data_IF_770139377747
#
_entry.id   IF_770139377747
#
_cell.length_a   1.000
_cell.length_b   1.000
_cell.length_c   1.000
_cell.angle_alpha   90.00
_cell.angle_beta   90.00
_cell.angle_gamma   90.00
#
_symmetry.space_group_name_H-M   'P 1'
#
loop_
_entity.id
_entity.type
_entity.pdbx_description
1 polymer ?
#
# COMPACT_ATOMS: atom_id res chain seq x y z
N UNK A 1 36.91 32.77 35.80
CA UNK A 1 35.83 31.42 34.67
C UNK A 1 34.35 31.23 35.16
N UNK A 2 33.72 32.27 36.23
CA UNK A 2 32.37 31.93 36.57
C UNK A 2 31.33 32.82 35.56
N UNK A 3 32.30 33.90 35.00
CA UNK A 3 31.46 34.90 34.51
C UNK A 3 30.79 34.78 32.91
N UNK A 4 31.65 33.97 32.36
CA UNK A 4 31.36 32.95 31.01
C UNK A 4 30.79 32.09 31.08
N UNK A 5 30.56 30.93 31.95
CA UNK A 5 29.69 30.15 32.07
C UNK A 5 27.80 30.64 32.65
N UNK A 6 27.91 31.24 33.43
CA UNK A 6 26.80 32.22 33.34
C UNK A 6 25.75 32.49 32.11
N UNK A 7 26.84 33.33 31.66
CA UNK A 7 26.41 34.37 30.65
C UNK A 7 25.97 32.98 29.06
N UNK A 8 26.63 31.42 28.99
CA UNK A 8 26.25 30.14 28.29
C UNK A 8 24.80 29.52 29.16
N UNK A 9 24.61 29.70 29.75
CA UNK A 9 23.77 28.89 30.63
C UNK A 9 22.45 29.79 30.35
N UNK A 10 22.69 31.36 30.58
CA UNK A 10 21.44 32.47 30.36
C UNK A 10 20.83 32.04 28.84
N UNK A 11 22.40 32.11 27.75
CA UNK A 11 22.00 31.88 26.98
C UNK A 11 21.07 30.64 26.09
N UNK A 12 21.62 29.56 26.90
CA UNK A 12 20.76 28.08 26.51
C UNK A 12 19.87 28.33 27.08
N UNK A 13 19.49 28.78 28.81
CA UNK A 13 18.01 29.10 29.00
C UNK A 13 16.91 29.85 27.67
N UNK A 14 17.60 30.97 27.08
CA UNK A 14 16.73 31.96 26.16
C UNK A 14 16.63 31.18 25.29
N UNK A 15 17.14 30.27 24.66
CA UNK A 15 17.48 29.30 23.58
C UNK A 15 15.83 28.35 24.16
N UNK A 16 16.01 27.24 24.78
CA UNK A 16 15.44 26.77 25.59
C UNK A 16 13.95 27.65 25.33
N UNK A 17 13.89 28.57 26.14
CA UNK A 17 12.46 29.34 25.85
C UNK A 17 11.90 29.35 24.59
N UNK A 18 12.64 30.49 23.63
CA UNK A 18 12.17 30.29 22.46
C UNK A 18 12.00 29.30 21.77
N UNK A 19 12.70 28.12 21.79
CA UNK A 19 12.11 26.50 21.43
C UNK A 19 10.99 26.37 21.74
N UNK A 20 10.50 26.52 23.25
CA UNK A 20 9.25 26.34 23.79
C UNK A 20 8.35 26.98 23.17
N UNK A 21 8.51 28.07 22.49
CA UNK A 21 7.44 29.50 22.50
C UNK A 21 6.59 29.21 21.36
N UNK A 22 7.49 27.88 19.88
CA UNK A 22 6.25 27.81 19.14
C UNK A 22 5.52 26.69 19.87
N UNK A 23 4.41 27.20 20.26
CA UNK A 23 3.34 26.02 20.64
C UNK A 23 1.71 26.82 20.80
N UNK A 24 0.79 25.93 20.52
CA UNK A 24 -0.79 26.74 19.92
C UNK A 24 -0.69 27.78 21.78
N UNK A 25 -1.59 28.37 20.82
CA UNK A 25 -2.09 29.64 21.50
C UNK A 25 -2.81 29.37 23.09
N UNK A 26 -2.89 30.69 23.71
CA UNK A 26 -4.19 30.08 25.10
C UNK A 26 -5.26 29.62 24.51
N UNK A 27 -5.52 30.56 23.44
CA UNK A 27 -7.07 30.80 23.09
C UNK A 27 -7.33 29.48 22.39
N UNK A 28 -6.22 28.86 21.04
CA UNK A 28 -6.66 27.66 20.52
C UNK A 28 -6.50 26.64 21.25
N UNK A 29 -5.87 26.54 22.27
CA UNK A 29 -5.93 25.35 23.25
C UNK A 29 -7.25 25.43 24.11
N UNK A 30 -7.79 26.56 24.23
CA UNK A 30 -9.76 26.98 24.68
C UNK A 30 -10.22 26.13 23.95
N UNK A 31 -9.86 26.64 22.41
CA UNK A 31 -10.87 26.10 21.36
C UNK A 31 -10.91 24.56 21.36
N UNK A 32 -9.67 23.79 21.43
CA UNK A 32 -9.77 22.78 21.11
C UNK A 32 -10.26 21.98 22.57
N UNK A 33 -10.03 22.52 23.76
CA UNK A 33 -10.87 21.91 24.45
C UNK A 33 -12.79 21.87 24.75
N UNK A 34 -13.00 23.22 24.34
CA UNK A 34 -14.48 23.41 23.68
C UNK A 34 -15.16 22.38 22.82
N UNK A 35 -14.05 22.27 21.82
CA UNK A 35 -14.51 21.15 21.38
C UNK A 35 -14.43 19.75 21.51
N UNK A 36 -13.36 19.18 22.13
CA UNK A 36 -13.26 18.05 22.85
C UNK A 36 -15.08 17.84 23.69
N UNK A 37 -15.41 19.55 24.69
CA UNK A 37 -16.57 18.79 25.33
C UNK A 37 -17.72 18.52 24.47
N UNK A 38 -18.03 19.61 23.66
CA UNK A 38 -19.10 19.52 22.92
C UNK A 38 -19.04 18.15 22.05
N UNK A 39 -18.01 17.93 21.38
CA UNK A 39 -17.78 16.64 20.84
C UNK A 39 -17.98 15.35 21.63
N UNK A 40 -17.51 15.24 22.36
CA UNK A 40 -17.88 14.15 23.49
C UNK A 40 -19.43 13.92 23.70
N UNK A 41 -20.48 14.69 23.66
CA UNK A 41 -21.50 14.63 23.88
C UNK A 41 -22.38 14.69 22.73
N UNK A 42 -21.84 15.17 21.68
CA UNK A 42 -22.82 14.95 20.35
C UNK A 42 -22.07 13.42 19.78
N UNK A 43 -21.42 12.87 20.10
CA UNK A 43 -20.85 11.89 19.77
C UNK A 43 -21.61 10.79 20.56
N UNK A 44 -21.53 10.87 22.10
CA UNK A 44 -22.62 10.07 22.70
C UNK A 44 -24.26 9.97 21.85
N UNK A 45 -24.85 11.36 21.59
CA UNK A 45 -26.06 11.16 21.17
C UNK A 45 -26.16 10.52 20.09
N UNK A 46 -25.08 10.70 19.06
CA UNK A 46 -24.80 10.53 17.68
C UNK A 46 -24.86 8.94 17.62
N UNK A 47 -24.21 8.15 18.40
CA UNK A 47 -24.04 6.82 18.62
C UNK A 47 -25.82 6.14 19.34
N UNK A 48 -26.24 6.95 20.51
CA UNK A 48 -27.65 6.57 20.60
C UNK A 48 -28.89 6.49 19.81
N UNK A 49 -28.84 7.33 18.84
CA UNK A 49 -29.67 7.77 18.34
C UNK A 49 -29.47 6.88 16.82
N UNK A 50 -28.41 6.84 16.49
CA UNK A 50 -27.92 5.31 15.29
C UNK A 50 -27.87 4.05 15.55
N UNK A 51 -27.70 4.01 16.53
CA UNK A 51 -27.76 2.34 17.10
C UNK A 51 -28.31 1.78 18.75
N UNK A 52 -28.97 2.98 19.40
CA UNK A 52 -29.69 2.82 20.75
C UNK A 52 -28.85 2.26 21.62
N UNK A 53 -27.77 2.32 21.64
CA UNK A 53 -26.38 1.93 22.29
C UNK A 53 -25.67 3.25 23.24
N UNK A 54 -25.44 2.87 24.52
CA UNK A 54 -24.22 3.79 25.20
C UNK A 54 -23.27 3.23 25.30
N UNK A 55 -22.78 3.60 24.40
CA UNK A 55 -20.86 3.41 24.18
C UNK A 55 -20.07 4.29 25.45
N UNK A 56 -19.02 3.66 25.90
CA UNK A 56 -18.26 4.32 26.39
C UNK A 56 -17.06 5.46 26.07
N UNK A 57 -16.92 6.71 26.07
CA UNK A 57 -15.70 7.06 25.69
C UNK A 57 -14.21 7.07 26.25
N UNK A 58 -13.44 6.38 25.62
CA UNK A 58 -11.82 5.95 26.00
C UNK A 58 -10.80 7.18 25.79
N UNK A 59 -11.01 7.68 24.35
CA UNK A 59 -9.80 9.11 24.04
C UNK A 59 -10.66 9.82 22.76
N UNK A 60 -10.63 11.20 23.32
CA UNK A 60 -10.46 12.05 22.17
C UNK A 60 -9.96 12.82 21.66
N UNK A 61 -9.23 12.89 20.14
CA UNK A 61 -8.67 13.69 19.95
C UNK A 61 -9.16 15.15 18.52
N UNK A 62 -9.00 16.23 19.19
CA UNK A 62 -9.48 16.85 17.55
C UNK A 62 -8.52 16.73 16.06
N UNK A 63 -9.40 17.05 15.28
CA UNK A 63 -8.98 17.18 14.12
C UNK A 63 -8.06 18.35 14.00
N UNK A 64 -6.86 18.36 13.11
CA UNK A 64 -5.98 19.29 12.97
C UNK A 64 -5.71 19.38 11.77
N UNK A 65 -5.66 20.67 10.93
CA UNK A 65 -5.44 20.61 9.22
C UNK A 65 -4.23 19.98 9.60
N UNK A 66 -3.66 19.21 7.87
CA UNK A 66 -2.53 18.76 7.54
C UNK A 66 -2.04 20.13 6.68
N UNK A 67 -1.01 20.70 7.04
CA UNK A 67 -0.85 21.97 6.18
C UNK A 67 0.54 21.01 5.71
N UNK A 68 0.85 20.87 4.24
CA UNK A 68 2.14 20.81 3.11
C UNK A 68 3.62 20.32 3.48
N UNK A 69 4.12 19.65 2.80
CA UNK A 69 5.59 19.09 3.31
C UNK A 69 6.59 19.86 4.03
N UNK A 70 5.78 21.27 4.74
CA UNK A 70 6.69 21.62 5.72
C UNK A 70 5.56 21.43 7.11
N UNK A 71 6.35 20.86 8.05
CA UNK A 71 5.91 20.46 9.37
C UNK A 71 5.13 21.10 9.73
N UNK A 72 4.00 21.97 10.15
CA UNK A 72 3.73 22.40 11.00
C UNK A 72 3.18 22.06 11.84
N UNK A 73 4.35 22.42 13.16
CA UNK A 73 4.04 21.76 14.61
C UNK A 73 2.66 21.89 15.26
N UNK A 74 1.61 23.18 14.92
CA UNK A 74 0.87 23.88 15.46
C UNK A 74 -0.27 24.25 14.97
N UNK A 75 -0.90 23.12 13.71
CA UNK A 75 -1.69 23.38 12.68
C UNK A 75 -3.15 23.58 13.66
N UNK A 76 -3.99 24.47 12.87
CA UNK A 76 -4.86 24.95 13.82
C UNK A 76 -5.90 23.99 14.19
N UNK A 77 -6.89 23.72 14.49
CA UNK A 77 -7.95 22.86 14.80
C UNK A 77 -9.37 22.76 13.66
N UNK A 78 -9.37 21.88 13.39
CA UNK A 78 -10.49 22.05 12.13
C UNK A 78 -12.04 22.36 13.09
N UNK A 79 -12.25 21.78 13.86
CA UNK A 79 -13.59 21.78 14.51
C UNK A 79 -14.29 20.32 14.57
N UNK A 80 -13.40 19.27 14.25
CA UNK A 80 -13.85 18.06 14.04
C UNK A 80 -12.99 17.36 15.15
N UNK A 81 -13.73 16.33 15.41
CA UNK A 81 -13.19 15.47 16.79
C UNK A 81 -12.98 13.92 16.22
N UNK A 82 -12.31 13.22 16.59
CA UNK A 82 -12.50 11.78 16.23
C UNK A 82 -12.47 11.52 18.18
N UNK A 83 -13.95 10.72 18.07
CA UNK A 83 -13.78 10.15 19.01
C UNK A 83 -13.94 8.65 19.37
N UNK A 84 -12.64 7.95 20.69
CA UNK A 84 -12.49 6.24 20.56
C UNK A 84 -13.78 5.86 21.35
N UNK A 85 -14.33 5.33 21.43
CA UNK A 85 -15.52 4.75 21.88
C UNK A 85 -15.40 3.27 22.15
N UNK A 86 -15.94 2.27 23.38
CA UNK A 86 -15.82 1.27 23.81
C UNK A 86 -17.15 0.96 23.89
N UNK A 87 -17.61 -0.31 23.38
CA UNK A 87 -18.84 -0.77 23.29
C UNK A 87 -18.89 -2.94 23.36
N UNK A 88 -19.08 -3.38 24.04
CA UNK A 88 -19.22 -5.06 24.36
C UNK A 88 -17.86 -5.43 23.81
N UNK A 89 -16.52 -4.58 24.28
CA UNK A 89 -15.46 -4.69 24.50
C UNK A 89 -14.45 -4.75 23.05
N UNK A 90 -15.46 -4.20 21.69
CA UNK A 90 -14.75 -3.81 21.03
C UNK A 90 -14.78 -2.10 21.02
N UNK A 91 -13.76 -1.62 20.20
CA UNK A 91 -13.07 -0.25 20.00
C UNK A 91 -13.76 0.17 18.68
N UNK A 92 -14.30 1.40 18.76
CA UNK A 92 -14.28 2.32 17.55
C UNK A 92 -14.35 3.73 17.36
N UNK A 93 -14.00 4.42 16.26
CA UNK A 93 -14.02 5.43 16.31
C UNK A 93 -15.73 6.31 15.73
N UNK A 94 -15.45 7.43 16.23
CA UNK A 94 -16.46 8.18 15.44
C UNK A 94 -15.96 10.01 15.53
N UNK A 95 -16.08 10.55 13.90
CA UNK A 95 -15.78 11.49 13.22
C UNK A 95 -16.94 12.50 13.71
N UNK A 96 -16.91 13.65 14.37
CA UNK A 96 -18.08 14.45 14.54
C UNK A 96 -17.58 15.88 14.63
N UNK A 97 -18.47 16.99 14.32
CA UNK A 97 -18.11 18.33 15.08
C UNK A 97 -18.06 18.48 16.00
N UNK A 98 -17.45 19.42 16.83
CA UNK A 98 -17.17 19.93 18.33
C UNK A 98 -17.40 21.28 18.06
N UNK A 99 -17.98 21.43 17.16
CA UNK A 99 -18.34 23.18 16.94
C UNK A 99 -19.61 23.82 17.81
N UNK A 100 -20.52 22.68 17.46
CA UNK A 100 -21.86 23.15 17.87
C UNK A 100 -22.81 21.53 18.30
N UNK A 101 -23.76 21.87 18.59
CA UNK A 101 -24.44 20.45 19.30
C UNK A 101 -25.18 19.91 17.95
N UNK A 102 -24.73 18.73 17.29
CA UNK A 102 -25.02 18.02 16.45
C UNK A 102 -25.41 16.32 17.02
N UNK A 103 -26.14 15.93 15.69
CA UNK A 103 -25.87 14.34 15.70
C UNK A 103 -25.36 13.72 14.01
N UNK A 104 -24.35 14.71 13.61
CA UNK A 104 -24.08 14.14 12.36
C UNK A 104 -23.00 13.46 12.23
N UNK A 105 -22.35 13.13 12.09
CA UNK A 105 -21.19 12.10 12.06
C UNK A 105 -20.82 10.69 11.36
N UNK A 106 -20.29 10.58 11.74
CA UNK A 106 -19.15 9.20 10.78
C UNK A 106 -18.73 8.02 12.04
N UNK A 107 -18.57 6.81 11.95
CA UNK A 107 -18.22 6.19 13.02
C UNK A 107 -18.11 4.67 12.00
N UNK A 108 -17.49 4.00 12.40
CA UNK A 108 -16.84 2.42 11.98
C UNK A 108 -17.20 1.67 12.88
N UNK A 109 -18.11 1.60 13.83
CA UNK A 109 -18.76 0.64 15.01
C UNK A 109 -19.36 -1.04 13.91
N UNK A 110 -19.42 -0.95 12.87
CA UNK A 110 -19.95 -2.15 12.15
C UNK A 110 -19.35 -1.86 10.93
N UNK A 111 -17.80 -1.86 11.35
CA UNK A 111 -16.83 -2.25 10.10
C UNK A 111 -16.70 -3.84 10.23
N UNK A 112 -16.28 -4.33 11.23
CA UNK A 112 -16.29 -5.60 11.28
C UNK A 112 -17.59 -6.52 10.61
N UNK A 113 -18.40 -6.27 10.91
CA UNK A 113 -19.71 -7.12 10.80
C UNK A 113 -19.81 -6.90 8.92
N UNK A 114 -19.97 -6.05 8.68
CA UNK A 114 -19.87 -5.46 7.10
C UNK A 114 -18.95 -5.97 6.32
N UNK A 115 -17.33 -6.07 6.94
CA UNK A 115 -16.04 -7.07 6.51
C UNK A 115 -16.62 -8.52 5.81
N UNK A 116 -17.06 -8.72 7.38
CA UNK A 116 -17.57 -10.37 7.28
C UNK A 116 -18.19 -10.46 6.50
N UNK A 117 -19.61 -9.91 6.60
CA UNK A 117 -20.72 -10.06 5.50
C UNK A 117 -20.60 -9.79 3.61
N UNK A 118 -19.28 -8.62 3.87
CA UNK A 118 -18.60 -9.05 2.39
C UNK A 118 -18.16 -10.63 2.39
N UNK A 119 -17.10 -10.66 3.01
CA UNK A 119 -16.40 -11.81 2.95
C UNK A 119 -17.35 -13.28 2.48
N UNK A 120 -18.73 -13.32 3.62
CA UNK A 120 -19.47 -14.21 3.83
C UNK A 120 -20.13 -14.44 2.02
N UNK A 121 -20.33 -13.54 1.56
CA UNK A 121 -21.22 -13.10 -0.14
C UNK A 121 -19.75 -13.52 -0.46
N UNK A 122 -18.47 -12.91 -0.79
CA UNK A 122 -17.73 -13.91 -1.51
C UNK A 122 -17.97 -15.28 -1.66
N UNK A 123 -18.35 -15.87 -0.57
CA UNK A 123 -17.79 -17.49 -0.61
C UNK A 123 -19.21 -17.55 -1.00
N UNK A 124 -20.79 -17.04 -0.79
CA UNK A 124 -21.79 -17.47 -1.32
C UNK A 124 -22.01 -17.69 -2.96
N UNK A 125 -21.56 -16.59 -3.11
CA UNK A 125 -21.58 -16.09 -4.88
C UNK A 125 -20.51 -17.12 -5.44
N UNK A 126 -19.20 -17.32 -5.13
CA UNK A 126 -18.07 -18.00 -5.85
C UNK A 126 -17.56 -19.74 -5.50
N UNK A 127 -18.51 -20.04 -4.01
CA UNK A 127 -17.98 -20.83 -3.59
C UNK A 127 -16.96 -21.34 -3.09
N UNK A 128 -16.15 -20.43 -2.88
CA UNK A 128 -14.64 -20.53 -2.59
C UNK A 128 -14.17 -19.74 -1.26
N UNK A 129 -13.30 -20.58 -0.82
CA UNK A 129 -12.52 -19.86 0.47
C UNK A 129 -11.38 -19.29 0.12
N UNK A 130 -11.52 -17.91 0.23
CA UNK A 130 -10.61 -16.91 -0.41
C UNK A 130 -9.11 -17.01 1.42
N UNK A 131 -7.90 -17.04 0.92
CA UNK A 131 -6.73 -17.11 2.34
C UNK A 131 -7.20 -15.67 2.68
N UNK A 132 -7.07 -14.26 2.38
CA UNK A 132 -8.51 -12.87 2.97
C UNK A 132 -8.97 -12.01 1.82
N UNK A 133 -10.03 -11.45 2.30
CA UNK A 133 -10.34 -10.71 1.78
C UNK A 133 -10.66 -9.03 2.41
N UNK A 134 -9.84 -8.64 2.25
CA UNK A 134 -9.66 -6.97 2.53
C UNK A 134 -10.63 -6.04 1.81
N UNK A 135 -11.45 -5.13 2.87
CA UNK A 135 -12.33 -3.68 2.02
C UNK A 135 -11.83 -2.73 2.82
N UNK A 136 -12.00 -1.20 1.57
CA UNK A 136 -11.38 -0.24 2.19
C UNK A 136 -12.96 0.53 1.71
N UNK A 137 -13.44 1.27 2.29
CA UNK A 137 -14.86 1.75 2.39
C UNK A 137 -14.86 3.34 3.27
N UNK A 138 -15.59 4.18 3.09
CA UNK A 138 -15.92 5.52 4.14
C UNK A 138 -15.36 6.39 3.37
N UNK A 139 -15.37 7.64 4.36
CA UNK A 139 -14.45 8.92 4.00
C UNK A 139 -13.31 8.84 4.23
N UNK A 140 -13.03 8.20 5.19
CA UNK A 140 -11.47 7.61 5.44
C UNK A 140 -11.00 6.33 5.08
N UNK A 141 -11.77 5.88 3.97
CA UNK A 141 -11.08 4.50 3.64
C UNK A 141 -9.44 4.36 3.42
N UNK A 142 -8.73 3.35 4.36
CA UNK A 142 -7.65 3.43 4.55
C UNK A 142 -7.28 1.80 4.77
N UNK A 143 -6.13 1.52 4.79
CA UNK A 143 -5.75 0.12 4.45
C UNK A 143 -5.45 -0.44 6.22
N UNK A 144 -4.83 0.70 7.00
CA UNK A 144 -3.87 0.65 8.20
C UNK A 144 -4.62 1.49 9.21
N UNK A 145 -4.92 2.26 9.13
CA UNK A 145 -5.78 2.96 9.82
C UNK A 145 -7.35 2.43 11.02
N UNK A 146 -7.32 2.79 11.94
CA UNK A 146 -8.73 2.99 13.21
C UNK A 146 -9.61 3.27 12.46
N UNK A 147 -9.71 4.31 11.28
CA UNK A 147 -10.64 5.37 10.77
C UNK A 147 -10.87 4.24 9.25
N UNK A 148 -10.75 3.13 8.60
CA UNK A 148 -11.53 2.33 7.88
C UNK A 148 -12.74 2.40 8.16
N UNK A 149 -14.01 2.69 7.35
CA UNK A 149 -15.28 2.03 7.34
C UNK A 149 -16.10 3.10 8.19
N UNK A 150 -15.70 4.53 8.07
CA UNK A 150 -16.29 5.88 8.61
C UNK A 150 -17.34 5.67 8.06
N UNK A 151 -18.74 5.77 8.37
CA UNK A 151 -19.87 5.77 7.66
C UNK A 151 -20.82 6.40 7.85
N UNK A 152 -21.81 6.98 7.72
CA UNK A 152 -22.85 7.73 7.97
C UNK A 152 -24.46 6.92 7.69
N UNK A 153 -24.33 5.97 6.99
CA UNK A 153 -25.49 4.96 6.69
C UNK A 153 -25.37 3.85 8.00
N UNK A 154 -26.25 3.33 8.62
CA UNK A 154 -26.66 2.36 9.37
C UNK A 154 -26.76 1.13 8.31
N UNK A 155 -25.94 -0.24 8.81
CA UNK A 155 -26.38 -1.57 8.36
C UNK A 155 -27.00 -2.54 8.56
N UNK A 156 -28.14 -2.95 7.81
CA UNK A 156 -29.14 -3.62 8.74
C UNK A 156 -29.51 -4.89 8.81
N UNK A 157 -28.30 -5.51 7.68
CA UNK A 157 -27.38 -7.18 7.46
C UNK A 157 -27.81 -7.14 6.02
N UNK A 158 -28.85 -6.55 5.65
CA UNK A 158 -29.55 -6.95 4.02
C UNK A 158 -29.22 -5.67 3.28
N UNK A 159 -28.63 -4.59 3.65
CA UNK A 159 -28.01 -3.53 2.43
C UNK A 159 -26.49 -3.63 2.47
N UNK A 160 -26.06 -4.64 2.52
CA UNK A 160 -24.58 -4.41 2.30
C UNK A 160 -24.32 -3.44 0.91
N UNK A 161 -24.56 -3.98 -0.83
CA UNK A 161 -24.43 -3.33 -1.94
C UNK A 161 -24.91 -2.11 -1.20
N UNK A 162 -25.53 -1.51 -1.29
CA UNK A 162 -26.02 0.20 -0.68
C UNK A 162 -24.74 0.83 0.17
N UNK A 163 -24.71 -0.05 1.19
CA UNK A 163 -23.26 0.90 1.97
C UNK A 163 -22.27 0.69 1.06
N UNK A 164 -22.08 -0.50 0.50
CA UNK A 164 -20.14 -0.11 -0.04
C UNK A 164 -20.37 0.34 -1.29
N UNK A 165 -21.41 0.35 -1.95
CA UNK A 165 -21.64 1.51 -3.72
C UNK A 165 -21.43 3.01 -3.36
N UNK A 166 -22.23 2.96 -2.18
CA UNK A 166 -22.42 4.80 -1.41
C UNK A 166 -21.08 4.87 -1.59
N UNK A 167 -20.39 4.17 -1.18
CA UNK A 167 -18.92 4.83 -0.20
C UNK A 167 -17.91 4.45 -1.37
N UNK A 168 -17.66 4.41 -2.27
CA UNK A 168 -17.11 4.21 -3.45
C UNK A 168 -16.30 2.65 -2.80
N UNK A 169 -16.40 1.74 -2.24
CA UNK A 169 -15.77 0.21 -1.90
C UNK A 169 -14.87 0.02 -3.06
N UNK A 170 -13.69 -0.29 -2.58
CA UNK A 170 -12.55 -1.46 -2.89
C UNK A 170 -12.22 -3.00 -2.29
N UNK A 171 -12.10 -3.58 -3.04
CA UNK A 171 -11.22 -5.06 -2.38
C UNK A 171 -10.41 -5.51 -2.62
N UNK A 172 -9.52 -5.75 -2.13
CA UNK A 172 -8.52 -6.98 -2.44
C UNK A 172 -8.91 -8.41 -1.87
N UNK A 173 -8.96 -9.50 -2.80
CA UNK A 173 -9.50 -10.83 -2.40
C UNK A 173 -8.22 -11.59 -3.07
N UNK A 174 -7.48 -12.96 -1.85
CA UNK A 174 -6.65 -13.73 -2.20
C UNK A 174 -7.28 -14.93 -2.39
N UNK A 175 -6.68 -15.58 -3.02
CA UNK A 175 -6.91 -17.00 -3.14
C UNK A 175 -5.49 -17.89 -3.50
N UNK A 176 -5.61 -19.14 -3.37
CA UNK A 176 -4.35 -19.74 -3.75
C UNK A 176 -4.70 -20.67 -4.63
N UNK A 177 -4.23 -21.24 -5.61
CA UNK A 177 -4.32 -22.38 -6.59
C UNK A 177 -6.10 -22.07 -7.19
N UNK A 178 -6.21 -20.83 -7.17
CA UNK A 178 -8.08 -20.31 -8.28
C UNK A 178 -7.76 -19.63 -9.10
N UNK A 179 -8.34 -20.26 -10.30
CA UNK A 179 -8.38 -19.65 -11.89
C UNK A 179 -9.32 -17.97 -11.20
N UNK A 180 -8.88 -17.08 -10.89
CA UNK A 180 -9.42 -15.79 -10.58
C UNK A 180 -10.01 -15.04 -12.05
N UNK A 181 -9.69 -15.73 -13.37
CA UNK A 181 -10.24 -15.20 -14.27
C UNK A 181 -11.85 -15.53 -14.24
N UNK A 182 -12.19 -16.55 -13.85
CA UNK A 182 -13.63 -17.11 -13.92
C UNK A 182 -14.32 -16.84 -12.71
N UNK A 183 -13.97 -15.61 -11.82
CA UNK A 183 -14.90 -15.21 -10.76
C UNK A 183 -15.77 -14.10 -11.17
N UNK A 184 -16.47 -14.32 -11.17
CA UNK A 184 -17.89 -13.78 -11.55
C UNK A 184 -18.12 -12.36 -10.85
N UNK A 185 -17.63 -11.64 -11.08
CA UNK A 185 -16.87 -10.05 -10.57
C UNK A 185 -18.48 -9.06 -11.02
N UNK A 186 -19.20 -9.01 -11.86
CA UNK A 186 -20.64 -8.73 -12.49
C UNK A 186 -21.38 -9.13 -11.01
N UNK A 187 -21.20 -10.44 -10.72
CA UNK A 187 -22.25 -10.89 -9.56
C UNK A 187 -22.15 -10.27 -8.59
N UNK A 188 -20.34 -10.49 -8.28
CA UNK A 188 -19.83 -9.79 -6.99
C UNK A 188 -20.03 -8.02 -6.61
N UNK A 189 -20.37 -7.66 -7.78
CA UNK A 189 -20.07 -5.81 -7.70
C UNK A 189 -21.81 -5.33 -7.15
N UNK A 190 -22.91 -6.49 -8.42
CA UNK A 190 -24.07 -6.45 -7.88
C UNK A 190 -24.44 -6.91 -6.19
N UNK A 191 -23.89 -7.83 -5.89
CA UNK A 191 -24.42 -8.39 -4.00
C UNK A 191 -23.94 -7.47 -3.67
N UNK A 192 -22.52 -7.02 -3.63
CA UNK A 192 -22.34 -6.53 -2.34
C UNK A 192 -21.70 -4.76 -2.82
N UNK A 193 -21.91 -4.27 -4.11
CA UNK A 193 -21.90 -2.82 -4.13
C UNK A 193 -20.01 -2.66 -4.18
N UNK A 194 -19.37 -3.67 -4.17
CA UNK A 194 -17.84 -3.22 -4.73
C UNK A 194 -17.55 -2.38 -5.89
N UNK A 195 -17.34 -1.34 -6.25
CA UNK A 195 -16.83 -0.81 -7.38
C UNK A 195 -15.53 -0.98 -8.05
N UNK A 196 -14.78 -1.58 -7.02
CA UNK A 196 -13.09 -2.01 -8.11
C UNK A 196 -12.79 -3.09 -6.80
N UNK A 197 -12.29 -4.41 -7.68
CA UNK A 197 -11.86 -5.49 -7.01
C UNK A 197 -10.33 -5.83 -7.54
N UNK A 198 -9.21 -6.47 -6.64
CA UNK A 198 -8.59 -6.82 -6.85
C UNK A 198 -8.65 -8.45 -6.71
N UNK A 199 -8.21 -9.60 -7.47
CA UNK A 199 -8.52 -11.04 -7.14
C UNK A 199 -7.14 -11.33 -7.60
N UNK A 200 -6.45 -12.05 -6.79
CA UNK A 200 -5.12 -12.25 -6.80
C UNK A 200 -5.22 -14.06 -6.40
N UNK A 201 -4.20 -14.88 -7.60
CA UNK A 201 -4.04 -15.99 -7.42
C UNK A 201 -2.62 -16.12 -7.05
N UNK A 202 -2.40 -16.54 -5.83
CA UNK A 202 -0.95 -17.44 -5.62
C UNK A 202 -0.68 -19.24 -5.66
N UNK A 203 0.17 -19.13 -5.85
CA UNK A 203 1.22 -20.74 -6.35
C UNK A 203 0.34 -21.77 -5.04
N UNK A 204 0.34 -20.93 -3.71
CA UNK A 204 -0.14 -21.89 -2.55
C UNK A 204 -0.05 -20.92 -1.54
N UNK A 205 -1.03 -21.57 -0.20
CA UNK A 205 -1.17 -20.83 0.66
C UNK A 205 -0.05 -20.70 1.50
N UNK A 206 1.05 -21.62 1.08
CA UNK A 206 2.32 -21.10 1.92
C UNK A 206 2.92 -20.07 1.50
N UNK A 207 2.99 -19.73 0.01
CA UNK A 207 3.09 -18.77 -0.52
C UNK A 207 2.60 -17.28 -0.45
N UNK A 208 1.24 -17.72 -0.30
CA UNK A 208 0.75 -16.50 0.47
C UNK A 208 0.80 -15.68 1.72
N UNK A 209 1.00 -16.97 2.79
CA UNK A 209 1.68 -16.97 4.18
C UNK A 209 2.85 -16.21 4.69
N UNK A 210 3.92 -16.06 2.90
CA UNK A 210 5.27 -15.13 3.24
C UNK A 210 5.00 -13.67 2.73
N UNK A 211 3.65 -13.28 2.46
CA UNK A 211 3.55 -12.10 1.85
C UNK A 211 3.24 -10.75 3.54
N UNK A 212 3.95 -9.86 3.13
CA UNK A 212 4.03 -8.99 4.15
C UNK A 212 3.00 -8.00 4.14
N UNK A 213 2.41 -7.38 3.28
CA UNK A 213 1.06 -6.70 2.27
C UNK A 213 0.10 -7.13 1.76
N UNK A 214 -0.54 -8.41 1.83
CA UNK A 214 -1.59 -8.36 0.60
C UNK A 214 -2.49 -8.10 0.57
N UNK A 215 -2.61 -6.73 0.39
CA UNK A 215 -3.73 -5.61 0.46
C UNK A 215 -2.67 -4.60 -0.85
N UNK A 216 -1.75 -4.65 -0.67
CA UNK A 216 -0.89 -3.48 -1.76
C UNK A 216 -1.56 -2.23 -1.77
N UNK A 217 -2.08 -1.25 -2.53
CA UNK A 217 -2.40 -0.39 -2.81
C UNK A 217 -4.26 -0.29 -2.81
N UNK A 218 -4.97 -0.89 -1.98
CA UNK A 218 -5.71 -1.04 -1.95
C UNK A 218 -6.98 0.38 -1.68
N UNK A 219 -6.20 1.40 -0.81
CA UNK A 219 -6.87 2.72 -0.82
C UNK A 219 -6.37 3.23 -1.66
N UNK A 220 -5.37 3.15 -2.64
CA UNK A 220 -4.69 4.33 -3.70
C UNK A 220 -4.84 3.47 -4.98
N UNK A 221 -4.80 4.64 -6.18
CA UNK A 221 -5.11 3.89 -7.36
C UNK A 221 -3.15 3.90 -8.11
N UNK A 222 -3.00 3.05 -8.67
CA UNK A 222 -3.92 1.27 -9.32
C UNK A 222 -3.70 0.97 -7.98
N UNK A 223 -4.98 0.40 -7.98
CA UNK A 223 -4.99 -1.02 -6.74
C UNK A 223 -4.06 -2.02 -6.76
N UNK A 224 -3.44 -2.44 -8.06
CA UNK A 224 -1.99 -3.13 -7.88
C UNK A 224 -0.74 -3.06 -7.65
N UNK A 225 -0.83 -1.56 -7.31
CA UNK A 225 0.43 -1.19 -7.20
C UNK A 225 1.66 -1.62 -5.78
N UNK A 226 2.52 -2.23 -6.37
CA UNK A 226 2.96 -3.05 -5.23
C UNK A 226 3.24 -4.35 -5.37
N UNK A 227 2.07 -5.08 -6.33
CA UNK A 227 2.01 -6.64 -7.01
C UNK A 227 3.44 -7.10 -7.55
N UNK A 228 4.32 -6.28 -7.91
CA UNK A 228 5.51 -6.53 -8.78
C UNK A 228 6.31 -7.11 -7.59
N UNK A 229 6.12 -6.55 -6.18
CA UNK A 229 7.15 -7.94 -5.09
C UNK A 229 7.38 -8.84 -5.27
N UNK A 230 5.80 -9.23 -5.51
CA UNK A 230 4.96 -10.81 -5.06
C UNK A 230 4.97 -11.63 -6.24
N UNK A 231 4.85 -11.12 -7.09
CA UNK A 231 4.47 -11.77 -8.74
C UNK A 231 5.29 -13.03 -8.33
N UNK A 232 6.84 -13.42 -8.46
CA UNK A 232 6.99 -14.54 -8.38
C UNK A 232 6.54 -15.62 -7.17
N UNK A 233 4.57 -15.06 -6.41
CA UNK A 233 4.19 -16.54 -5.56
C UNK A 233 2.88 -16.47 -6.34
N UNK A 234 2.87 -16.11 -6.95
CA UNK A 234 1.66 -16.05 -7.96
C UNK A 234 1.48 -16.86 -8.86
N UNK A 235 0.09 -17.04 -9.81
CA UNK A 235 -0.36 -17.76 -10.92
C UNK A 235 -0.87 -16.47 -11.96
N UNK A 236 -1.28 -15.40 -10.71
CA UNK A 236 -2.11 -14.55 -11.93
C UNK A 236 -2.41 -13.54 -10.89
N UNK A 237 -3.08 -12.86 -11.83
CA UNK A 237 -3.79 -11.50 -10.75
C UNK A 237 -5.47 -10.89 -11.74
N UNK A 238 -6.54 -10.24 -11.35
CA UNK A 238 -7.67 -9.40 -12.08
C UNK A 238 -7.77 -8.54 -11.35
N UNK A 239 -7.61 -7.07 -12.00
CA UNK A 239 -8.02 -6.10 -11.59
C UNK A 239 -9.56 -5.84 -12.27
N UNK A 240 -10.46 -5.27 -12.01
CA UNK A 240 -11.88 -5.23 -12.29
C UNK A 240 -12.30 -3.98 -11.12
N UNK A 241 -12.65 -2.94 -12.46
CA UNK A 241 -13.19 -1.44 -11.74
C UNK A 241 -12.83 -0.16 -12.96
N UNK A 242 -13.92 0.64 -12.39
CA UNK A 242 -13.78 2.01 -13.44
C UNK A 242 -14.15 2.03 -15.05
N UNK A 243 -14.45 0.44 -15.15
CA UNK A 243 -14.89 -0.09 -16.61
C UNK A 243 -13.92 -1.05 -17.29
N UNK A 244 -12.61 -1.05 -16.71
CA UNK A 244 -12.14 -2.06 -17.29
C UNK A 244 -11.85 -3.46 -16.37
N UNK A 245 -11.18 -4.26 -17.02
CA UNK A 245 -11.57 -5.71 -16.42
C UNK A 245 -10.29 -6.24 -17.22
N UNK A 246 -9.18 -6.12 -15.92
CA UNK A 246 -7.82 -6.68 -16.94
C UNK A 246 -7.23 -8.28 -15.68
N UNK A 247 -6.82 -8.92 -16.77
CA UNK A 247 -6.62 -10.14 -16.16
C UNK A 247 -4.75 -10.65 -16.91
N UNK A 248 -4.14 -10.47 -15.74
CA UNK A 248 -2.52 -10.86 -15.85
C UNK A 248 -2.27 -12.58 -15.66
N UNK A 249 -2.30 -13.07 -16.41
CA UNK A 249 -1.54 -14.25 -16.19
C UNK A 249 0.20 -14.36 -15.67
N UNK A 250 0.82 -14.95 -14.85
CA UNK A 250 1.92 -15.03 -15.02
C UNK A 250 2.62 -16.17 -15.19
N UNK A 251 3.85 -16.27 -16.17
CA UNK A 251 4.16 -17.23 -16.61
C UNK A 251 5.93 -16.84 -16.20
N UNK A 252 5.89 -17.91 -15.61
CA UNK A 252 7.08 -17.96 -15.38
C UNK A 252 8.48 -18.73 -15.79
N UNK A 253 9.76 -18.51 -16.11
CA UNK A 253 11.10 -18.82 -17.15
C UNK A 253 11.84 -18.81 -15.76
N UNK A 254 12.21 -20.32 -14.95
CA UNK A 254 13.13 -20.50 -13.44
C UNK A 254 14.02 -20.93 -14.56
N UNK A 255 15.49 -20.23 -14.72
CA UNK A 255 16.68 -20.88 -15.10
C UNK A 255 17.91 -20.18 -13.82
N UNK A 256 18.54 -21.49 -13.61
CA UNK A 256 20.12 -20.44 -13.09
C UNK A 256 19.42 -19.93 -11.57
N UNK A 257 18.06 -20.35 -11.21
CA UNK A 257 17.54 -19.70 -10.31
C UNK A 257 17.35 -18.33 -9.82
N UNK A 258 17.55 -17.78 -11.11
CA UNK A 258 16.88 -16.29 -11.74
C UNK A 258 15.24 -16.96 -12.46
N UNK A 259 14.21 -16.27 -11.74
CA UNK A 259 12.82 -15.49 -12.18
C UNK A 259 12.53 -14.70 -13.32
N UNK A 260 11.85 -15.07 -14.28
CA UNK A 260 11.83 -14.30 -15.11
C UNK A 260 9.87 -14.54 -15.84
N UNK A 261 9.76 -13.26 -15.33
CA UNK A 261 7.94 -13.58 -15.57
C UNK A 261 7.34 -12.59 -16.37
N UNK A 262 6.54 -13.17 -17.48
CA UNK A 262 5.83 -12.30 -18.39
C UNK A 262 3.89 -12.33 -17.85
N UNK A 263 3.24 -11.36 -18.47
CA UNK A 263 1.98 -10.97 -18.46
C UNK A 263 1.03 -11.99 -19.40
N UNK A 264 1.72 -12.73 -20.19
CA UNK A 264 1.15 -13.48 -21.32
C UNK A 264 1.59 -15.21 -21.74
N UNK A 265 0.61 -16.01 -21.45
CA UNK A 265 1.23 -17.66 -22.18
C UNK A 265 1.92 -17.73 -23.19
N UNK A 266 1.64 -16.55 -23.96
CA UNK A 266 2.18 -17.04 -25.53
C UNK A 266 3.39 -16.16 -25.42
N UNK A 267 3.75 -15.14 -24.36
CA UNK A 267 5.16 -15.05 -24.71
C UNK A 267 6.33 -16.29 -24.14
N UNK A 268 6.99 -16.42 -25.10
CA UNK A 268 8.83 -16.97 -25.29
C UNK A 268 9.72 -16.27 -24.16
N UNK A 269 10.70 -16.98 -23.57
CA UNK A 269 11.35 -16.45 -22.81
C UNK A 269 12.65 -17.34 -22.85
N UNK A 270 13.43 -16.98 -23.73
CA UNK A 270 14.38 -17.60 -23.10
C UNK A 270 15.83 -16.80 -22.75
N UNK A 271 16.69 -17.80 -21.44
CA UNK A 271 17.68 -17.32 -20.73
C UNK A 271 18.95 -17.64 -21.11
N UNK A 272 20.21 -16.75 -21.47
CA UNK A 272 21.35 -17.78 -21.58
C UNK A 272 22.43 -16.97 -20.45
N UNK A 273 22.80 -17.42 -20.12
CA UNK A 273 24.77 -16.91 -19.20
C UNK A 273 25.54 -16.45 -20.21
N UNK A 274 25.94 -15.11 -20.21
CA UNK A 274 26.55 -14.40 -21.07
C UNK A 274 28.31 -13.57 -20.34
N UNK A 275 28.18 -12.15 -21.38
CA UNK A 275 29.15 -11.64 -20.60
C UNK A 275 28.58 -10.05 -21.27
N UNK A 276 28.40 -9.08 -20.38
CA UNK A 276 28.41 -7.97 -20.67
C UNK A 276 29.41 -7.21 -21.37
N UNK A 277 29.88 -6.15 -21.57
CA UNK A 277 30.51 -4.84 -22.09
C UNK A 277 31.64 -4.85 -21.03
N UNK A 278 32.50 -4.59 -21.44
CA UNK A 278 33.88 -3.97 -20.28
C UNK A 278 32.91 -2.82 -19.22
N UNK A 279 33.17 -2.87 -17.90
CA UNK A 279 32.50 -2.13 -16.81
C UNK A 279 32.93 -0.54 -17.27
N UNK A 280 34.26 -0.41 -18.17
CA UNK A 280 34.58 1.18 -18.06
C UNK A 280 32.94 1.75 -18.98
N UNK A 281 32.48 1.18 -19.77
CA UNK A 281 31.28 1.40 -20.98
C UNK A 281 30.00 1.72 -19.56
N UNK A 282 30.09 1.29 -18.75
CA UNK A 282 28.70 1.52 -17.53
C UNK A 282 29.19 2.92 -16.71
N UNK A 283 30.78 3.52 -16.77
CA UNK A 283 31.03 4.26 -16.07
C UNK A 283 29.99 6.13 -16.88
N UNK A 284 29.75 6.37 -15.96
CA UNK A 284 29.25 7.74 -16.72
C UNK A 284 27.57 7.20 -16.88
N UNK A 285 27.60 6.61 -17.07
CA UNK A 285 25.55 6.53 -17.17
C UNK A 285 25.25 5.85 -16.19
N UNK A 286 25.24 7.01 -14.84
CA UNK A 286 24.80 6.63 -13.74
C UNK A 286 25.51 5.74 -12.83
N UNK A 287 26.60 5.42 -12.95
CA UNK A 287 27.49 4.58 -12.03
C UNK A 287 28.75 5.13 -12.18
N UNK A 288 29.39 5.37 -11.11
CA UNK A 288 31.08 6.25 -10.82
C UNK A 288 31.72 5.06 -10.77
N UNK A 289 31.34 4.05 -10.39
CA UNK A 289 32.52 3.02 -9.98
C UNK A 289 31.89 1.64 -9.79
N UNK A 290 30.83 1.61 -10.54
CA UNK A 290 31.07 0.34 -11.59
C UNK A 290 30.87 -0.79 -11.06
N UNK A 291 30.64 -1.44 -9.86
CA UNK A 291 31.58 -2.73 -9.71
C UNK A 291 30.44 -4.18 -10.29
N UNK A 292 30.54 -4.52 -11.05
CA UNK A 292 29.56 -6.17 -11.50
C UNK A 292 29.71 -7.07 -9.92
N UNK A 293 28.84 -7.04 -9.41
CA UNK A 293 28.37 -8.86 -8.60
C UNK A 293 27.68 -9.66 -8.67
N UNK A 294 27.11 -9.95 -9.72
CA UNK A 294 26.91 -11.24 -10.34
C UNK A 294 27.26 -11.46 -11.90
N UNK A 295 26.73 -12.90 -12.20
CA UNK A 295 26.73 -13.55 -13.73
C UNK A 295 26.08 -12.27 -14.41
N UNK A 296 26.01 -12.16 -15.31
CA UNK A 296 25.59 -11.79 -16.74
C UNK A 296 25.04 -13.09 -17.10
N UNK A 297 23.24 -12.37 -18.31
CA UNK A 297 22.40 -13.00 -18.64
C UNK A 297 22.07 -12.27 -19.64
N UNK A 298 21.92 -13.19 -21.19
CA UNK A 298 21.02 -11.68 -22.40
C UNK A 298 19.62 -13.03 -22.07
N UNK A 299 18.71 -12.13 -22.25
CA UNK A 299 17.37 -12.98 -22.65
C UNK A 299 16.83 -12.41 -24.40
N UNK A 300 16.18 -13.07 -24.55
CA UNK A 300 15.38 -12.86 -25.85
C UNK A 300 13.65 -12.98 -25.64
N UNK A 301 13.07 -12.66 -26.07
CA UNK A 301 11.84 -12.35 -25.54
C UNK A 301 10.82 -11.69 -26.60
N UNK A 302 9.51 -12.32 -26.75
CA UNK A 302 8.82 -11.15 -27.69
C UNK A 302 7.80 -10.07 -26.77
N UNK A 303 8.26 -10.40 -25.56
CA UNK A 303 7.40 -9.87 -24.23
C UNK A 303 7.32 -8.50 -24.54
N UNK A 304 6.73 -7.25 -24.52
CA UNK A 304 6.97 -5.78 -23.82
C UNK A 304 7.26 -5.41 -22.72
N UNK A 305 7.07 -6.18 -21.58
CA UNK A 305 7.62 -6.22 -20.63
C UNK A 305 7.82 -7.62 -19.77
N UNK A 306 8.97 -7.61 -19.06
CA UNK A 306 8.98 -8.79 -18.15
C UNK A 306 9.62 -8.14 -16.59
N UNK A 307 9.40 -8.77 -15.81
CA UNK A 307 9.94 -8.61 -14.15
C UNK A 307 10.49 -9.77 -14.23
N UNK A 308 12.14 -9.40 -13.75
CA UNK A 308 13.24 -10.16 -13.60
C UNK A 308 13.41 -10.53 -11.67
N UNK A 309 13.51 -11.53 -11.36
CA UNK A 309 14.12 -11.62 -9.93
C UNK A 309 15.42 -12.04 -9.64
N UNK A 310 16.44 -11.55 -9.62
CA UNK A 310 17.29 -12.24 -9.52
C UNK A 310 17.99 -12.46 -7.79
N UNK A 311 18.60 -13.77 -7.62
CA UNK A 311 18.29 -14.08 -6.40
C UNK A 311 19.41 -13.03 -5.36
N UNK A 312 19.35 -12.81 -3.99
CA UNK A 312 20.34 -12.31 -3.30
C UNK A 312 21.31 -13.33 -2.94
N UNK A 313 21.72 -14.58 -3.26
CA UNK A 313 22.38 -15.45 -2.72
C UNK A 313 23.48 -15.65 -4.17
N UNK A 314 23.24 -15.57 -5.12
CA UNK A 314 23.61 -15.02 -6.12
C UNK A 314 24.50 -14.20 -6.14
N UNK A 315 24.50 -12.89 -5.34
CA UNK A 315 25.64 -11.88 -5.46
C UNK A 315 26.71 -11.93 -4.31
N UNK A 316 28.14 -11.17 -4.79
CA UNK A 316 29.20 -11.25 -4.46
C UNK A 316 29.56 -10.11 -3.66
N UNK A 317 28.50 -9.80 -3.29
CA UNK A 317 28.62 -8.59 -1.95
C UNK A 317 27.58 -8.94 -1.24
N UNK A 318 28.10 -8.38 0.21
CA UNK A 318 26.97 -8.11 1.32
C UNK A 318 26.07 -7.04 1.85
N UNK A 319 26.53 -5.70 0.34
CA UNK A 319 25.95 -4.41 0.12
C UNK A 319 24.51 -4.80 -0.41
N UNK A 320 23.92 -5.61 -0.24
CA UNK A 320 22.37 -5.74 -1.04
C UNK A 320 21.91 -4.66 -1.20
N UNK A 321 21.17 -3.68 -0.62
CA UNK A 321 21.10 -2.42 -0.46
C UNK A 321 21.38 -1.63 -1.07
N UNK A 322 22.49 -1.48 -1.64
CA UNK A 322 23.09 -0.52 -2.76
C UNK A 322 23.34 -1.44 -4.08
N UNK A 323 22.80 -2.64 -4.37
CA UNK A 323 22.55 -3.89 -5.44
C UNK A 323 22.03 -3.19 -6.21
N UNK A 324 21.88 -3.19 -7.65
CA UNK A 324 21.42 -2.32 -8.53
C UNK A 324 21.24 -3.31 -9.77
N UNK A 325 19.70 -3.99 -10.38
CA UNK A 325 19.94 -4.59 -11.59
C UNK A 325 20.08 -3.71 -12.81
N UNK A 326 20.92 -4.01 -13.80
CA UNK A 326 21.40 -3.05 -14.78
C UNK A 326 20.79 -4.01 -16.47
N UNK A 327 20.80 -2.98 -17.29
CA UNK A 327 20.43 -3.89 -18.39
C UNK A 327 21.17 -2.80 -19.48
N UNK A 328 21.73 -4.10 -20.07
CA UNK A 328 22.84 -3.82 -21.83
C UNK A 328 21.36 -4.25 -22.65
N UNK A 329 21.58 -3.46 -23.81
CA UNK A 329 20.84 -3.37 -25.08
C UNK A 329 21.01 -2.96 -25.95
N UNK A 330 21.12 -3.11 -27.41
CA UNK A 330 21.10 -2.96 -28.54
C UNK A 330 19.49 -1.59 -28.41
N UNK A 331 19.39 -0.44 -29.20
CA UNK A 331 18.86 0.40 -29.74
C UNK A 331 19.07 1.12 -30.66
N UNK A 332 18.27 1.10 -31.75
CA UNK A 332 18.98 1.94 -33.15
C UNK A 332 20.47 1.59 -33.93
N UNK A 333 21.05 0.66 -33.35
CA UNK A 333 22.06 0.20 -33.39
C UNK A 333 23.21 0.59 -32.97
N UNK A 334 23.08 1.44 -31.82
CA UNK A 334 23.84 1.73 -30.73
C UNK A 334 23.65 0.77 -29.11
N UNK A 335 24.74 0.28 -28.57
CA UNK A 335 24.84 -0.10 -27.07
C UNK A 335 24.33 0.88 -26.44
N UNK A 336 23.35 0.44 -25.42
CA UNK A 336 22.78 0.99 -24.29
C UNK A 336 23.29 0.62 -23.36
N UNK A 337 22.76 1.35 -21.98
CA UNK A 337 23.46 0.94 -20.63
C UNK A 337 21.92 1.66 -19.82
N UNK A 338 21.17 1.05 -19.15
CA UNK A 338 20.52 1.54 -18.20
C UNK A 338 20.25 0.88 -16.73
N UNK A 339 19.97 1.74 -15.49
CA UNK A 339 19.62 0.89 -14.45
C UNK A 339 17.93 0.98 -14.33
N UNK A 340 18.00 -0.86 -13.82
CA UNK A 340 16.55 -1.14 -13.80
C UNK A 340 15.88 -0.34 -12.40
N UNK A 341 15.34 0.49 -12.31
CA UNK A 341 14.96 0.41 -10.28
C UNK A 341 14.32 -0.98 -10.07
N UNK A 342 15.29 -0.92 -8.77
CA UNK A 342 14.86 -2.47 -8.23
C UNK A 342 14.98 -2.45 -6.86
N UNK A 343 14.39 -3.14 -6.22
CA UNK A 343 13.81 -3.42 -4.79
C UNK A 343 14.38 -4.74 -4.23
N UNK A 344 14.67 -4.82 -3.05
CA UNK A 344 14.96 -6.63 -2.37
C UNK A 344 13.52 -6.40 -2.24
N UNK A 345 13.18 -7.95 -2.58
CA UNK A 345 11.51 -8.23 -2.15
C UNK A 345 11.49 -8.42 -1.05
N UNK A 346 10.54 -8.55 -0.41
CA UNK A 346 9.64 -8.35 1.42
C UNK A 346 10.61 -9.37 2.01
N UNK A 347 10.30 -10.28 1.81
CA UNK A 347 11.35 -11.60 1.92
C UNK A 347 12.81 -11.78 1.90
N UNK A 348 13.32 -10.63 1.59
CA UNK A 348 14.92 -10.29 1.20
C UNK A 348 15.65 -11.49 -0.05
N UNK A 349 14.53 -12.24 -0.63
CA UNK A 349 15.09 -13.32 -1.41
C UNK A 349 15.60 -12.87 -2.73
N UNK A 350 14.97 -11.74 -3.42
CA UNK A 350 15.41 -11.45 -4.49
C UNK A 350 15.67 -10.07 -4.82
N UNK A 351 16.73 -9.42 -5.60
CA UNK A 351 16.57 -7.97 -5.87
C UNK A 351 15.90 -8.14 -7.44
N UNK A 352 14.66 -7.51 -7.21
CA UNK A 352 13.58 -7.54 -8.86
C UNK A 352 13.59 -6.13 -8.93
N UNK A 353 12.92 -6.04 -10.82
CA UNK A 353 13.18 -5.07 -11.18
C UNK A 353 12.39 -5.03 -12.50
N UNK A 354 11.74 -4.29 -13.03
CA UNK A 354 10.35 -4.79 -14.59
C UNK A 354 11.51 -3.73 -15.35
N UNK A 355 12.09 -4.95 -16.49
CA UNK A 355 12.60 -4.71 -17.71
C UNK A 355 11.61 -4.37 -18.99
N UNK A 356 11.20 -3.16 -19.58
CA UNK A 356 10.82 -2.88 -20.84
C UNK A 356 11.65 -3.14 -22.15
N UNK A 357 11.22 -3.76 -23.01
CA UNK A 357 11.64 -4.53 -24.33
C UNK A 357 11.71 -4.12 -25.30
N UNK A 358 10.48 -2.83 -25.67
CA UNK A 358 9.98 -2.68 -26.60
C UNK A 358 11.12 -1.68 -27.77
N UNK A 359 11.18 -2.44 -28.56
CA UNK A 359 12.69 -1.67 -29.94
C UNK A 359 13.47 -1.91 -29.11
N UNK A 360 13.75 -3.09 -28.37
CA UNK A 360 15.42 -3.30 -28.08
C UNK A 360 15.58 -4.82 -28.28
N UNK A 361 17.03 -4.57 -29.10
CA UNK A 361 17.46 -5.93 -29.03
C UNK A 361 18.36 -6.53 -28.08
N UNK A 362 19.16 -8.04 -27.96
CA UNK A 362 20.58 -8.13 -27.63
C UNK A 362 20.35 -7.93 -26.10
N UNK A 363 19.51 -7.84 -25.17
CA UNK A 363 19.49 -7.61 -24.21
C UNK A 363 19.92 -8.21 -23.21
N UNK A 364 20.63 -7.94 -22.11
CA UNK A 364 21.58 -8.61 -21.30
C UNK A 364 21.68 -8.17 -19.34
N UNK A 365 21.29 -8.52 -18.81
CA UNK A 365 21.07 -8.39 -17.56
C UNK A 365 22.36 -8.50 -16.42
N UNK A 366 21.79 -8.03 -15.64
CA UNK A 366 23.36 -8.28 -14.42
C UNK A 366 23.05 -7.60 -13.03
N UNK A 367 23.30 -8.03 -12.22
CA UNK A 367 23.78 -7.11 -10.83
C UNK A 367 25.15 -6.16 -10.58
N UNK A 368 25.17 -4.90 -10.05
CA UNK A 368 25.97 -4.03 -9.76
C UNK A 368 25.89 -3.33 -8.57
N UNK A 369 26.83 -2.48 -8.19
CA UNK A 369 27.09 -1.79 -6.45
C UNK A 369 27.94 -0.85 -7.27
N UNK A 370 27.60 0.72 -7.16
CA UNK A 370 27.82 1.31 -7.36
C UNK A 370 28.99 2.66 -5.44
N UNK A 371 29.59 2.80 -5.68
CA UNK A 371 30.42 2.98 -4.23
C UNK A 371 30.46 4.57 -4.36
#
# INVERSE_FOLDING_TARGET
MGKRKAVYWILLALIMVTVTGCGYTLEEKREMKRYEKQGRGNAKNYIREKYGIDAKITEINCEKYSSSPVPDFFPSPTGNVFVKMKYKGADFLVAISGQKKNTDGLDNYQFQEIATAFAQEMYNITGLHAESDYVCYGEYGTVKDEKNGMIHTFYDGENLAEVLQKESARAVVSYANQDVEQIPVSQISQKTGVDTILLTDYESREAYQTVWCPYYNLAGWPIENGIENQLYLMNGYRVVGAGEDTYVKCEKKIQDDIILITENPKDQIILEKTSLDSQENWNGNGFIDAKQVASAYAFDTNSEKVYVYFPVEKLDTKEVKEAQLVKQYQYKGETCYDNIISKVTDDGKYIHGIVYTRDETEIKISVFIDK
#
